data_IF_762465652349
#
_entry.id   IF_762465652349
#
_cell.length_a   1.000
_cell.length_b   1.000
_cell.length_c   1.000
_cell.angle_alpha   90.00
_cell.angle_beta   90.00
_cell.angle_gamma   90.00
#
_symmetry.space_group_name_H-M   'P 1'
#
loop_
_entity.id
_entity.type
_entity.pdbx_description
1 polymer ?
#
# COMPACT_ATOMS: atom_id res chain seq x y z
N UNK A 1 77.83 -3.43 11.58
CA UNK A 1 76.86 -4.02 10.36
C UNK A 1 75.36 -3.23 9.89
N UNK A 2 75.57 -2.80 8.91
CA UNK A 2 73.74 -2.22 9.06
C UNK A 2 73.19 -2.99 8.15
N UNK A 3 72.08 -3.99 7.92
CA UNK A 3 71.45 -4.46 6.93
C UNK A 3 70.00 -4.12 6.52
N UNK A 4 69.75 -3.50 5.60
CA UNK A 4 68.68 -3.00 5.32
C UNK A 4 67.75 -4.13 5.03
N UNK A 5 66.11 -3.89 5.11
CA UNK A 5 65.51 -3.92 3.60
C UNK A 5 64.07 -3.23 4.14
N UNK A 6 63.39 -2.93 3.81
CA UNK A 6 62.04 -2.15 3.86
C UNK A 6 61.31 -3.01 3.12
N UNK A 7 59.78 -3.63 3.81
CA UNK A 7 58.66 -4.88 3.34
C UNK A 7 57.41 -3.80 3.71
N UNK A 8 56.93 -2.65 2.49
CA UNK A 8 55.55 -2.19 2.28
C UNK A 8 54.65 -3.40 2.55
N UNK A 9 53.46 -3.23 3.25
CA UNK A 9 52.70 -3.88 3.18
C UNK A 9 51.26 -3.13 2.69
N UNK A 10 51.38 -2.94 1.38
CA UNK A 10 49.95 -1.77 0.99
C UNK A 10 49.03 -2.32 1.52
N UNK A 11 48.36 -2.72 2.46
CA UNK A 11 46.74 -3.10 2.55
C UNK A 11 45.79 -2.33 1.63
N UNK A 12 45.46 -2.89 0.58
CA UNK A 12 44.31 -2.00 -0.08
C UNK A 12 43.18 -2.31 1.23
N UNK A 13 42.80 -1.08 1.87
CA UNK A 13 41.66 -1.58 2.78
C UNK A 13 40.22 -1.84 1.92
N UNK A 14 39.62 -2.48 1.49
CA UNK A 14 38.73 -2.46 0.50
C UNK A 14 37.13 -2.38 1.19
N UNK A 15 37.11 -1.18 1.42
CA UNK A 15 36.46 -0.27 2.37
C UNK A 15 34.60 -0.99 1.35
N UNK A 16 34.70 -2.11 1.93
CA UNK A 16 32.84 -2.35 1.36
C UNK A 16 32.13 -0.89 1.59
N UNK A 17 31.71 0.33 1.11
CA UNK A 17 30.77 0.64 0.96
C UNK A 17 29.10 0.01 1.27
N UNK A 18 29.07 -0.54 1.90
CA UNK A 18 27.32 -1.10 2.23
C UNK A 18 26.64 0.50 2.51
N UNK A 19 26.41 1.00 1.28
CA UNK A 19 25.63 1.97 1.23
C UNK A 19 24.24 2.10 1.97
N UNK A 20 23.38 2.62 2.88
CA UNK A 20 22.67 2.32 3.37
C UNK A 20 21.37 2.17 2.49
N UNK A 21 20.80 0.66 2.49
CA UNK A 21 20.08 0.17 1.71
C UNK A 21 18.49 1.16 1.91
N UNK A 22 18.26 1.49 1.17
CA UNK A 22 17.29 3.07 1.27
C UNK A 22 16.06 1.92 1.78
N UNK A 23 15.83 1.52 2.70
CA UNK A 23 14.31 1.12 3.47
C UNK A 23 13.42 1.55 3.01
N UNK A 24 12.63 0.93 2.41
CA UNK A 24 11.22 0.90 1.65
C UNK A 24 10.46 1.27 2.50
N UNK A 25 10.26 2.32 3.09
CA UNK A 25 9.19 3.23 3.72
C UNK A 25 7.96 2.41 4.14
N UNK A 26 7.61 1.68 3.35
CA UNK A 26 6.38 0.76 3.06
C UNK A 26 6.87 -0.55 2.46
N UNK A 27 5.20 -1.57 3.43
CA UNK A 27 5.52 -3.01 3.43
C UNK A 27 4.40 -3.50 2.73
N UNK A 28 4.51 -4.18 1.71
CA UNK A 28 4.02 -4.82 1.18
C UNK A 28 2.89 -5.97 1.81
N UNK A 29 1.76 -5.58 2.07
CA UNK A 29 0.52 -6.80 2.56
C UNK A 29 0.40 -7.91 1.45
N UNK A 30 0.80 -9.11 2.33
CA UNK A 30 0.60 -10.66 0.91
C UNK A 30 -0.14 -11.53 2.29
N UNK A 31 -0.89 -10.91 3.09
CA UNK A 31 -1.53 -11.76 4.07
C UNK A 31 -3.37 -11.75 3.52
N UNK A 32 -4.14 -12.60 2.88
CA UNK A 32 -5.28 -12.61 2.65
C UNK A 32 -6.20 -12.02 4.16
N UNK A 33 -5.64 -12.49 5.37
CA UNK A 33 -6.14 -12.36 6.54
C UNK A 33 -5.99 -10.77 6.81
N UNK A 34 -4.64 -10.44 6.60
CA UNK A 34 -4.80 -8.55 6.73
C UNK A 34 -5.35 -8.49 6.34
N UNK A 35 -5.37 -8.75 4.82
CA UNK A 35 -6.12 -7.70 3.63
C UNK A 35 -7.64 -7.63 4.29
N UNK A 36 -8.75 -8.68 4.77
CA UNK A 36 -9.66 -8.44 5.63
C UNK A 36 -9.46 -7.39 6.39
N UNK A 37 -8.74 -7.74 7.37
CA UNK A 37 -8.72 -7.23 8.85
C UNK A 37 -8.18 -5.99 8.33
N UNK A 38 -7.83 -5.23 7.14
CA UNK A 38 -7.87 -3.61 6.64
C UNK A 38 -9.08 -3.48 6.08
N UNK A 39 -10.00 -3.95 5.56
CA UNK A 39 -11.63 -3.74 5.17
C UNK A 39 -12.65 -3.72 5.94
N UNK A 40 -12.25 -5.04 6.94
CA UNK A 40 -13.16 -5.07 8.11
C UNK A 40 -13.85 -4.07 9.01
N UNK A 41 -14.73 -3.59 8.44
CA UNK A 41 -15.40 -2.30 9.49
C UNK A 41 -14.41 -1.28 9.65
N UNK A 42 -14.22 -0.57 8.26
CA UNK A 42 -13.07 0.29 8.05
C UNK A 42 -13.30 1.64 7.45
N UNK A 43 -12.86 2.70 7.32
CA UNK A 43 -12.86 3.89 6.88
C UNK A 43 -11.52 3.99 6.47
N UNK A 44 -11.72 4.26 4.56
CA UNK A 44 -10.70 5.07 4.39
C UNK A 44 -11.10 5.91 3.27
N UNK A 45 -9.99 7.31 3.81
CA UNK A 45 -9.80 8.79 3.41
C UNK A 45 -8.92 8.89 2.79
N UNK A 46 -9.05 9.41 1.19
CA UNK A 46 -7.82 10.05 0.50
C UNK A 46 -8.04 11.32 -0.25
N UNK A 47 -7.41 11.62 -1.48
CA UNK A 47 -7.96 12.25 -2.39
C UNK A 47 -7.65 11.96 -3.29
N UNK A 48 -8.57 11.72 -4.58
CA UNK A 48 -8.40 11.48 -6.17
C UNK A 48 -8.91 12.34 -6.96
N UNK A 49 -7.72 12.90 -7.45
CA UNK A 49 -7.63 14.21 -8.78
C UNK A 49 -8.09 15.23 -8.24
N UNK A 50 -7.72 15.49 -6.56
CA UNK A 50 -8.07 16.71 -6.12
C UNK A 50 -9.63 16.39 -5.19
N UNK A 51 -9.98 15.61 -5.45
CA UNK A 51 -11.53 15.61 -4.97
C UNK A 51 -11.17 14.31 -3.32
N UNK A 52 -11.83 14.81 -2.62
CA UNK A 52 -11.97 14.04 -0.91
C UNK A 52 -12.63 12.67 -1.53
N UNK A 53 -12.21 11.63 -1.27
CA UNK A 53 -12.63 10.38 -1.67
C UNK A 53 -12.75 9.59 0.10
N UNK A 54 -14.03 9.17 0.75
CA UNK A 54 -14.50 8.67 1.51
C UNK A 54 -14.62 7.23 1.33
N UNK A 55 -14.51 5.95 1.78
CA UNK A 55 -14.83 4.75 1.80
C UNK A 55 -15.30 4.17 2.71
N UNK A 56 -15.99 3.19 3.17
CA UNK A 56 -16.62 2.63 4.45
C UNK A 56 -16.71 0.86 3.86
N UNK A 57 -16.13 0.22 4.72
CA UNK A 57 -16.38 -1.04 4.01
C UNK A 57 -16.49 -2.14 5.29
N UNK A 58 -17.65 -2.72 5.14
CA UNK A 58 -17.95 -3.62 6.34
C UNK A 58 -17.40 -5.07 6.43
N UNK A 59 -17.97 -6.15 7.53
CA UNK A 59 -16.90 -7.10 7.21
C UNK A 59 -17.85 -8.21 6.58
N UNK A 60 -19.15 -7.86 6.45
CA UNK A 60 -19.83 -8.44 5.40
C UNK A 60 -19.73 -8.80 3.91
N UNK A 61 -19.08 -7.52 3.14
CA UNK A 61 -18.45 -7.60 2.21
C UNK A 61 -19.00 -6.63 1.40
N UNK A 62 -19.62 -5.95 2.02
CA UNK A 62 -20.39 -4.54 1.82
C UNK A 62 -19.69 -3.57 2.09
N UNK A 63 -19.80 -2.09 1.18
CA UNK A 63 -19.53 -0.77 1.41
C UNK A 63 -20.24 0.25 0.44
N UNK A 64 -19.38 1.62 0.83
CA UNK A 64 -20.16 2.84 0.15
C UNK A 64 -18.97 3.42 0.03
N UNK A 65 -19.06 3.73 -1.10
CA UNK A 65 -18.02 5.10 -1.82
C UNK A 65 -18.36 6.54 -1.59
N UNK A 66 -17.80 7.64 -0.87
CA UNK A 66 -18.50 9.08 -1.09
C UNK A 66 -17.09 9.63 -1.86
N UNK A 67 -17.59 10.71 -3.27
CA UNK A 67 -16.88 10.81 -3.52
C UNK A 67 -17.93 12.52 -4.01
N UNK A 68 -17.45 13.76 -4.24
CA UNK A 68 -17.98 14.73 -4.48
C UNK A 68 -19.95 14.65 -4.20
N UNK A 69 -20.18 14.25 -3.08
CA UNK A 69 -21.58 14.21 -2.51
C UNK A 69 -22.15 12.81 -3.00
N UNK A 70 -21.86 12.31 -4.13
CA UNK A 70 -22.24 11.13 -4.79
C UNK A 70 -21.94 9.59 -3.46
N UNK A 71 -22.94 9.08 -3.73
CA UNK A 71 -23.06 7.92 -2.51
C UNK A 71 -23.16 6.82 -3.93
N UNK A 72 -22.18 5.63 -3.47
CA UNK A 72 -21.90 4.60 -4.54
C UNK A 72 -21.84 3.19 -3.66
N UNK A 73 -22.74 2.52 -3.74
CA UNK A 73 -22.95 1.05 -3.30
C UNK A 73 -21.95 0.27 -4.05
N UNK A 74 -21.00 -0.53 -2.71
CA UNK A 74 -20.12 -1.26 -3.82
C UNK A 74 -19.84 -2.72 -3.02
N UNK A 75 -19.74 -3.59 -3.24
CA UNK A 75 -18.98 -4.64 -2.33
C UNK A 75 -17.59 -4.98 -2.96
N UNK A 76 -16.98 -5.68 -2.02
CA UNK A 76 -15.62 -5.75 -1.90
C UNK A 76 -15.41 -7.63 -1.09
N UNK A 77 -14.39 -7.85 -1.88
CA UNK A 77 -13.65 -9.64 -1.23
C UNK A 77 -12.02 -9.49 -1.90
N UNK A 78 -11.60 -10.32 -0.70
CA UNK A 78 -10.16 -10.49 -1.01
C UNK A 78 -10.01 -11.78 -1.89
N UNK A 79 -9.08 -11.23 -2.98
CA UNK A 79 -8.68 -12.57 -4.25
C UNK A 79 -7.67 -13.01 -4.30
N UNK A 80 -7.22 -14.42 -4.36
CA UNK A 80 -5.67 -14.69 -4.17
C UNK A 80 -5.40 -14.61 -2.74
N UNK A 81 -3.97 -14.09 -2.52
CA UNK A 81 -3.19 -13.67 -1.42
C UNK A 81 -3.07 -11.99 -1.24
N UNK A 82 -2.88 -11.58 -2.22
CA UNK A 82 -2.22 -9.93 -1.82
C UNK A 82 -3.34 -9.01 -2.74
N UNK A 83 -4.28 -9.39 -3.34
CA UNK A 83 -5.68 -8.29 -3.59
C UNK A 83 -6.42 -8.19 -3.11
N UNK A 84 -7.60 -6.99 -3.19
CA UNK A 84 -8.73 -7.07 -2.76
C UNK A 84 -9.24 -5.67 -3.98
N UNK A 85 -10.51 -7.09 -4.27
CA UNK A 85 -11.58 -6.30 -5.42
C UNK A 85 -12.75 -5.48 -4.97
N UNK A 86 -13.03 -4.46 -5.40
CA UNK A 86 -14.21 -3.83 -5.37
C UNK A 86 -15.02 -3.35 -6.54
N UNK A 87 -16.38 -3.93 -6.38
CA UNK A 87 -17.31 -4.07 -7.13
C UNK A 87 -18.39 -3.04 -7.14
N UNK A 88 -18.97 -1.91 -8.36
CA UNK A 88 -19.55 -1.00 -8.21
C UNK A 88 -20.45 -1.72 -9.70
N UNK A 89 -21.85 -0.88 -9.87
CA UNK A 89 -22.37 -0.82 -11.00
C UNK A 89 -21.56 -1.00 -12.45
N UNK A 90 -20.71 0.05 -12.21
CA UNK A 90 -19.65 0.45 -13.62
C UNK A 90 -18.47 -0.82 -13.61
N UNK A 91 -18.49 -1.55 -12.95
CA UNK A 91 -17.29 -2.24 -12.81
C UNK A 91 -16.31 -3.13 -11.57
N UNK A 92 -15.18 -3.76 -11.92
CA UNK A 92 -14.94 -3.94 -10.59
C UNK A 92 -12.86 -3.51 -10.75
N UNK A 93 -12.83 -3.24 -9.81
CA UNK A 93 -11.77 -2.53 -9.54
C UNK A 93 -10.16 -3.56 -8.79
N UNK A 94 -9.19 -4.31 -8.84
CA UNK A 94 -8.40 -4.92 -7.90
C UNK A 94 -7.04 -3.96 -7.20
N UNK A 95 -7.08 -3.78 -6.21
CA UNK A 95 -5.73 -3.14 -5.67
C UNK A 95 -5.16 -4.32 -4.53
N UNK A 96 -3.78 -3.69 -4.62
CA UNK A 96 -2.60 -4.20 -3.56
C UNK A 96 -2.65 -2.86 -2.89
N UNK A 97 -2.25 -3.58 -1.52
CA UNK A 97 -2.01 -2.35 -0.52
C UNK A 97 -0.50 -2.96 -0.28
N UNK A 98 0.09 -1.51 1.15
CA UNK A 98 1.28 -1.59 1.38
C UNK A 98 0.83 -0.60 2.59
N UNK A 99 1.57 -0.82 3.70
CA UNK A 99 1.23 -0.12 4.78
C UNK A 99 2.93 0.30 5.44
N UNK A 100 2.32 2.11 5.86
CA UNK A 100 3.84 2.79 6.36
C UNK A 100 4.40 2.23 7.32
N UNK A 101 5.44 2.25 7.30
CA UNK A 101 6.41 1.79 8.67
C UNK A 101 6.40 3.22 9.59
N UNK A 102 5.93 4.55 8.79
CA UNK A 102 6.56 5.30 10.24
C UNK A 102 4.47 5.73 10.89
N UNK A 103 4.02 5.66 10.01
CA UNK A 103 2.68 6.21 10.36
C UNK A 103 1.13 5.09 10.04
N UNK A 104 0.81 4.31 11.36
CA UNK A 104 0.17 2.90 11.45
C UNK A 104 -1.06 3.69 10.51
N UNK A 105 -1.97 4.55 10.21
CA UNK A 105 -2.62 4.90 9.82
C UNK A 105 -2.74 4.74 8.44
N UNK A 106 -1.69 4.93 7.42
CA UNK A 106 -1.38 4.89 6.31
C UNK A 106 -0.69 4.10 5.72
N UNK A 107 -1.41 3.93 4.27
CA UNK A 107 -1.59 3.06 3.56
C UNK A 107 -1.38 3.63 1.96
N UNK A 108 -0.88 2.74 1.36
CA UNK A 108 -0.83 3.15 -0.09
C UNK A 108 -1.62 1.89 -1.29
N UNK A 109 -2.51 2.07 -1.53
CA UNK A 109 -3.53 1.15 -2.39
C UNK A 109 -2.46 1.58 -3.94
N UNK A 110 -2.19 0.23 -4.53
CA UNK A 110 -1.93 -0.15 -6.33
C UNK A 110 -3.08 -0.30 -7.24
N UNK A 111 -3.77 0.05 -7.85
CA UNK A 111 -4.74 -0.35 -8.72
C UNK A 111 -3.92 -1.24 -9.72
N UNK A 112 -4.40 -2.90 -9.70
CA UNK A 112 -3.60 -3.96 -10.54
C UNK A 112 -4.90 -3.92 -11.94
N UNK A 113 -6.39 -3.05 -11.77
CA UNK A 113 -7.00 -3.93 -12.69
C UNK A 113 -8.25 -2.82 -12.59
N UNK A 114 -8.45 -2.45 -13.53
CA UNK A 114 -9.95 -1.82 -13.91
C UNK A 114 -10.93 -2.38 -14.89
N UNK A 115 -11.95 -2.67 -14.35
CA UNK A 115 -13.06 -3.33 -15.11
C UNK A 115 -12.49 -4.63 -15.69
N UNK A 116 -12.57 -4.95 -16.65
CA UNK A 116 -12.01 -6.35 -17.56
C UNK A 116 -10.24 -5.80 -17.99
N UNK A 117 -10.11 -4.41 -17.71
CA UNK A 117 -8.36 -4.66 -18.45
C UNK A 117 -7.51 -4.30 -17.47
N UNK A 118 -6.03 -4.82 -17.60
CA UNK A 118 -4.76 -4.14 -16.62
C UNK A 118 -5.14 -3.01 -16.29
N UNK A 119 -5.42 -2.50 -15.34
CA UNK A 119 -5.04 -1.11 -15.58
C UNK A 119 -3.51 -0.23 -15.66
N UNK A 120 -3.75 1.44 -15.88
CA UNK A 120 -2.25 1.61 -15.84
C UNK A 120 -1.99 1.90 -13.76
N UNK A 121 -0.67 1.44 -13.62
CA UNK A 121 -0.39 1.38 -12.37
C UNK A 121 -0.77 3.03 -11.41
N UNK A 122 -1.69 3.43 -10.81
CA UNK A 122 -1.56 4.90 -10.19
C UNK A 122 -1.92 4.28 -8.69
N UNK A 123 -0.78 4.74 -7.99
CA UNK A 123 -0.19 4.75 -6.14
C UNK A 123 -0.95 5.70 -6.25
N UNK A 124 -2.45 5.58 -4.50
CA UNK A 124 -2.78 6.60 -3.94
C UNK A 124 -2.64 6.12 -2.71
N UNK A 125 -2.59 7.15 -1.32
CA UNK A 125 -1.93 6.95 -0.19
C UNK A 125 -3.52 7.15 0.41
N UNK A 126 -3.89 6.33 1.16
CA UNK A 126 -4.94 6.72 2.20
C UNK A 126 -4.73 6.74 3.36
N UNK A 127 -5.71 7.17 4.74
CA UNK A 127 -5.34 6.73 5.43
C UNK A 127 -6.92 6.03 5.83
N UNK A 128 -6.40 5.20 7.15
CA UNK A 128 -7.69 3.97 7.05
C UNK A 128 -7.86 4.20 8.86
N UNK A 129 -9.28 4.57 9.47
CA UNK A 129 -9.61 4.37 10.65
C UNK A 129 -10.51 3.07 10.77
N UNK A 130 -10.57 2.77 12.00
CA UNK A 130 -11.89 2.11 12.29
C UNK A 130 -13.23 3.07 12.38
N UNK A 131 -13.88 1.71 12.29
CA UNK A 131 -15.41 2.25 12.16
C UNK A 131 -16.06 2.98 11.32
N UNK A 132 -17.46 3.65 11.39
CA UNK A 132 -18.71 4.21 10.03
C UNK A 132 -17.99 5.03 10.60
N UNK A 133 -17.42 5.96 9.06
CA UNK A 133 -17.44 7.25 9.48
C UNK A 133 -18.96 8.06 10.01
N UNK A 134 -18.67 9.38 10.37
CA UNK A 134 -19.44 10.34 10.58
C UNK A 134 -19.76 11.25 9.27
N UNK A 135 -21.19 11.65 8.91
CA UNK A 135 -20.93 12.04 7.65
C UNK A 135 -21.97 13.67 7.91
#
# INVERSE_FOLDING_TARGET
>A
MASRIIVLITGVMFLMLSGPAASQDWVDIKSPEELRALHSNKTFRSTFSGVPVVEHYRADGKGILISAELRIPCTWEVKGNDQVCISFQEGTDCFRFQRSKKNPDEYVRTRTQHGTRRATSSMEILKVEDGIPEF
#
